data_IF_781289357057
#
_entry.id   IF_781289357057
#
_cell.length_a   1.000
_cell.length_b   1.000
_cell.length_c   1.000
_cell.angle_alpha   90.00
_cell.angle_beta   90.00
_cell.angle_gamma   90.00
#
_symmetry.space_group_name_H-M   'P 1'
#
loop_
_entity.id
_entity.type
_entity.pdbx_description
1 polymer ?
#
# COMPACT_ATOMS: atom_id res chain seq x y z
N UNK A 1 -0.49 19.37 -10.53
CA UNK A 1 0.34 18.37 -9.89
C UNK A 1 1.62 18.31 -11.12
N UNK A 2 2.70 18.37 -11.38
CA UNK A 2 3.96 18.08 -11.87
C UNK A 2 4.04 16.98 -12.09
N UNK A 3 3.96 15.66 -13.64
CA UNK A 3 4.47 14.79 -13.47
C UNK A 3 5.31 13.96 -12.78
N UNK A 4 6.71 14.56 -12.31
CA UNK A 4 7.89 14.01 -11.45
C UNK A 4 7.12 14.07 -10.02
N UNK A 5 5.87 14.81 -9.60
CA UNK A 5 5.71 14.69 -8.56
C UNK A 5 4.74 13.61 -8.44
N UNK A 6 3.77 13.20 -9.20
CA UNK A 6 2.62 12.29 -9.40
C UNK A 6 3.71 10.66 -9.42
N UNK A 7 4.61 10.74 -10.12
CA UNK A 7 5.67 9.54 -10.24
C UNK A 7 6.40 9.38 -8.67
N UNK A 8 6.68 10.41 -8.53
CA UNK A 8 7.21 10.58 -6.68
C UNK A 8 5.83 9.98 -6.03
N UNK A 9 4.98 10.53 -6.01
CA UNK A 9 4.27 9.95 -4.83
C UNK A 9 3.50 8.44 -4.95
N UNK A 10 3.43 8.16 -6.44
CA UNK A 10 3.35 6.59 -6.72
C UNK A 10 3.98 5.50 -6.33
N UNK A 11 5.16 5.91 -6.32
CA UNK A 11 6.79 5.38 -5.75
C UNK A 11 7.14 5.35 -4.28
N UNK A 12 6.08 6.24 -3.55
CA UNK A 12 6.24 6.31 -2.20
C UNK A 12 5.05 5.36 -2.02
N UNK A 13 4.04 5.61 -2.63
CA UNK A 13 2.61 4.70 -1.76
C UNK A 13 2.87 3.33 -2.52
N UNK A 14 3.75 2.60 -3.42
CA UNK A 14 3.98 1.16 -3.26
C UNK A 14 4.66 1.11 -1.95
N UNK A 15 5.83 1.61 -2.02
CA UNK A 15 7.21 1.34 -0.86
C UNK A 15 6.27 1.26 0.52
N UNK A 16 5.29 2.57 0.76
CA UNK A 16 4.37 2.48 1.85
C UNK A 16 3.51 1.19 2.36
N UNK A 17 2.71 1.01 1.26
CA UNK A 17 1.85 0.09 1.06
C UNK A 17 2.99 -1.44 1.55
N UNK A 18 3.69 -1.67 0.71
CA UNK A 18 4.34 -2.65 0.98
C UNK A 18 5.06 -2.88 2.55
N UNK A 19 5.61 -1.94 2.96
CA UNK A 19 6.17 -1.72 4.16
C UNK A 19 5.44 -1.99 5.67
N UNK A 20 3.80 -1.47 5.00
CA UNK A 20 2.94 -1.33 5.86
C UNK A 20 2.19 -2.77 6.21
N UNK A 21 1.77 -3.46 4.77
CA UNK A 21 1.59 -5.06 5.04
C UNK A 21 2.24 -6.14 4.92
N UNK A 22 3.51 -5.73 4.94
CA UNK A 22 4.88 -6.41 5.41
C UNK A 22 4.67 -6.72 7.13
N UNK A 23 4.73 -5.14 7.93
CA UNK A 23 4.61 -5.56 9.29
C UNK A 23 2.76 -5.85 9.96
N UNK A 24 1.91 -5.65 9.00
CA UNK A 24 0.32 -6.33 9.56
C UNK A 24 0.50 -7.81 9.34
N UNK A 25 1.19 -8.42 8.19
CA UNK A 25 1.11 -9.49 7.93
C UNK A 25 2.21 -10.73 8.59
N UNK A 26 3.57 -9.63 8.48
CA UNK A 26 4.55 -10.79 9.22
C UNK A 26 4.72 -10.42 10.91
N UNK A 27 4.54 -9.53 11.16
CA UNK A 27 4.09 -8.92 12.57
C UNK A 27 3.05 -9.34 13.33
N UNK A 28 1.95 -10.49 12.16
CA UNK A 28 1.25 -11.57 13.52
C UNK A 28 2.01 -12.78 13.61
N UNK A 29 3.27 -13.36 12.76
CA UNK A 29 4.15 -14.24 13.22
C UNK A 29 4.83 -14.02 14.48
N UNK A 30 5.23 -12.67 14.76
CA UNK A 30 6.33 -12.07 15.96
C UNK A 30 5.68 -12.06 17.33
N UNK A 31 4.04 -11.99 17.16
CA UNK A 31 2.91 -11.98 18.14
C UNK A 31 3.06 -13.42 19.04
N UNK A 32 2.88 -13.38 19.90
CA UNK A 32 2.19 -14.31 21.34
C UNK A 32 0.96 -14.84 21.13
N UNK A 33 -0.17 -14.23 19.95
CA UNK A 33 -1.29 -13.92 20.25
C UNK A 33 -1.33 -15.21 18.91
N UNK A 34 -2.73 -15.60 18.85
CA UNK A 34 -2.67 -16.71 17.71
C UNK A 34 -3.25 -15.74 16.20
N UNK A 35 -3.17 -16.29 15.60
CA UNK A 35 -3.26 -15.82 13.89
C UNK A 35 -4.67 -15.30 13.83
N UNK A 36 -4.48 -13.72 13.36
CA UNK A 36 -6.05 -13.04 13.50
C UNK A 36 -5.99 -13.04 11.68
N UNK A 37 -6.97 -13.85 11.50
CA UNK A 37 -7.84 -13.45 9.91
C UNK A 37 -7.73 -12.44 9.61
N UNK A 38 -8.99 -11.62 10.42
CA UNK A 38 -9.15 -9.84 9.82
C UNK A 38 -8.07 -9.00 9.94
N UNK A 39 -6.87 -8.61 10.40
CA UNK A 39 -5.93 -8.26 10.39
C UNK A 39 -5.40 -8.83 9.57
N UNK A 40 -4.91 -9.89 9.13
CA UNK A 40 -4.45 -10.70 7.58
C UNK A 40 -4.97 -9.68 6.45
N UNK A 41 -6.48 -9.96 6.61
CA UNK A 41 -7.18 -9.41 5.45
C UNK A 41 -7.10 -7.93 5.51
N UNK A 42 -7.14 -7.33 6.32
CA UNK A 42 -6.85 -5.88 6.49
C UNK A 42 -5.17 -5.31 6.17
N UNK A 43 -4.49 -5.85 5.92
CA UNK A 43 -3.16 -5.78 5.27
C UNK A 43 -2.77 -5.72 3.56
N UNK A 44 -3.71 -6.94 3.79
CA UNK A 44 -3.60 -6.69 2.09
C UNK A 44 -4.69 -6.29 1.46
N UNK A 45 -5.73 -5.68 2.21
CA UNK A 45 -6.67 -4.94 1.09
C UNK A 45 -6.02 -3.78 1.23
N UNK A 46 -5.42 -3.00 2.61
CA UNK A 46 -4.46 -1.71 2.74
C UNK A 46 -3.00 -1.89 1.38
N UNK A 47 -2.66 -2.67 1.27
CA UNK A 47 -1.71 -2.80 0.70
C UNK A 47 -2.40 -2.86 -1.27
N UNK A 48 -3.24 -3.45 -1.42
CA UNK A 48 -4.04 -3.14 -3.12
C UNK A 48 -4.67 -1.75 -2.68
N UNK A 49 -5.49 -0.88 -1.42
CA UNK A 49 -5.61 0.56 -1.91
C UNK A 49 -4.00 1.29 -2.46
N UNK A 50 -2.87 0.75 -1.29
CA UNK A 50 -1.97 1.67 -1.85
C UNK A 50 -1.41 2.14 -3.30
N UNK A 51 -1.41 0.70 -4.05
CA UNK A 51 -1.43 0.45 -5.52
C UNK A 51 -2.74 1.09 -5.91
N UNK A 52 -3.79 1.00 -5.96
CA UNK A 52 -4.85 1.37 -6.42
C UNK A 52 -5.50 2.91 -6.70
N UNK A 53 -4.58 3.67 -5.58
CA UNK A 53 -4.19 5.11 -5.14
C UNK A 53 -3.01 5.68 -5.95
N UNK A 54 -1.97 5.01 -6.18
CA UNK A 54 -0.57 5.10 -6.44
C UNK A 54 -1.26 5.27 -8.31
N UNK A 55 -2.01 3.98 -8.65
CA UNK A 55 -2.24 3.73 -10.00
C UNK A 55 -3.19 5.43 -10.91
N UNK A 56 -4.07 5.52 -9.90
CA UNK A 56 -5.35 6.51 -10.49
C UNK A 56 -4.30 8.09 -10.40
N UNK A 57 -3.42 8.10 -9.16
CA UNK A 57 -2.63 9.27 -9.03
C UNK A 57 -1.87 9.11 -10.16
N UNK A 58 -1.15 8.07 -11.14
CA UNK A 58 -0.67 8.11 -12.39
C UNK A 58 -1.23 8.28 -13.58
N UNK A 59 -2.56 7.79 -13.39
CA UNK A 59 -3.48 7.87 -14.58
C UNK A 59 -4.10 9.38 -14.86
N UNK A 60 -4.47 9.72 -13.78
CA UNK A 60 -5.34 11.25 -13.79
C UNK A 60 -4.79 12.44 -14.14
N UNK A 61 -3.75 12.55 -15.01
CA UNK A 61 -2.98 13.56 -15.63
C UNK A 61 -2.03 12.74 -16.58
N UNK A 62 -2.08 11.46 -16.91
CA UNK A 62 -2.02 11.15 -18.46
C UNK A 62 -3.40 11.86 -19.48
N UNK A 63 -4.25 12.05 -18.43
CA UNK A 63 -5.57 12.91 -19.35
C UNK A 63 -5.30 14.10 -19.80
N UNK A 64 -4.27 14.98 -19.16
CA UNK A 64 -4.02 16.64 -18.90
C UNK A 64 -2.94 16.61 -20.18
#
# INVERSE_FOLDING_TARGET
MNENQRKFISDKLGTLGNIAAGALIFGQFLSEEAFRFPLFLFGVVFWITCYLAGYLILKGGDQE
#
